data_IF_709691344419
#
_entry.id   IF_709691344419
#
_cell.length_a   1.000
_cell.length_b   1.000
_cell.length_c   1.000
_cell.angle_alpha   90.00
_cell.angle_beta   90.00
_cell.angle_gamma   90.00
#
_symmetry.space_group_name_H-M   'P 1'
#
loop_
_entity.id
_entity.type
_entity.pdbx_description
1 polymer ?
#
# COMPACT_ATOMS: atom_id res chain seq x y z
N UNK A 1 -21.20 -7.30 -44.73
CA UNK A 1 -19.64 -6.29 -44.33
C UNK A 1 -19.98 -5.95 -43.10
N UNK A 2 -18.91 -5.92 -41.96
CA UNK A 2 -19.22 -5.20 -40.81
C UNK A 2 -19.13 -4.29 -40.67
N UNK A 3 -19.54 -3.17 -40.06
CA UNK A 3 -19.65 -1.65 -39.43
C UNK A 3 -18.77 -1.93 -38.00
N UNK A 4 -17.23 -1.39 -38.16
CA UNK A 4 -16.82 -1.38 -37.47
C UNK A 4 -16.73 0.34 -36.77
N UNK A 5 -17.80 0.90 -36.80
CA UNK A 5 -17.37 2.17 -36.27
C UNK A 5 -17.97 2.69 -34.96
N UNK A 6 -18.34 1.89 -34.36
CA UNK A 6 -19.01 2.38 -32.53
C UNK A 6 -18.11 1.36 -31.99
N UNK A 7 -17.44 2.26 -31.40
CA UNK A 7 -16.71 2.05 -29.89
C UNK A 7 -15.11 2.60 -29.64
N UNK A 8 -15.02 3.75 -30.06
CA UNK A 8 -13.74 4.78 -29.98
C UNK A 8 -14.31 5.81 -28.98
N UNK A 9 -15.58 6.21 -28.41
CA UNK A 9 -16.07 6.61 -27.51
C UNK A 9 -16.44 6.34 -26.00
N UNK A 10 -16.46 5.43 -25.64
CA UNK A 10 -16.47 5.21 -24.16
C UNK A 10 -15.25 4.83 -23.65
N UNK A 11 -14.15 4.88 -24.46
CA UNK A 11 -12.88 5.08 -23.16
C UNK A 11 -12.50 6.67 -23.06
N UNK A 12 -12.67 7.20 -24.28
CA UNK A 12 -12.08 8.75 -23.72
C UNK A 12 -12.91 9.40 -23.03
N UNK A 13 -14.29 9.00 -22.60
CA UNK A 13 -15.16 10.20 -21.53
C UNK A 13 -14.81 9.59 -20.37
N UNK A 14 -13.74 8.04 -19.88
CA UNK A 14 -14.00 7.89 -18.90
C UNK A 14 -12.22 8.84 -18.71
N UNK A 15 -11.86 9.03 -19.37
CA UNK A 15 -10.26 10.16 -19.62
C UNK A 15 -10.64 11.12 -19.40
N UNK A 16 -11.21 11.73 -19.85
CA UNK A 16 -11.89 13.59 -19.95
C UNK A 16 -12.42 13.29 -19.00
N UNK A 17 -13.28 12.53 -18.05
CA UNK A 17 -13.54 13.19 -16.56
C UNK A 17 -12.46 13.43 -15.33
N UNK A 18 -11.24 12.19 -15.73
CA UNK A 18 -10.20 12.41 -14.40
C UNK A 18 -9.90 14.06 -14.66
N UNK A 19 -9.33 14.50 -15.89
CA UNK A 19 -8.78 15.75 -15.60
C UNK A 19 -9.84 16.92 -14.61
N UNK A 20 -10.83 16.47 -14.07
CA UNK A 20 -11.15 17.51 -12.43
C UNK A 20 -11.33 17.24 -11.41
N UNK A 21 -10.62 15.83 -10.95
CA UNK A 21 -10.72 15.11 -9.77
C UNK A 21 -9.43 15.95 -8.85
N UNK A 22 -9.37 16.57 -8.45
CA UNK A 22 -8.57 17.32 -7.59
C UNK A 22 -8.85 16.75 -5.97
N UNK A 23 -10.09 16.40 -6.34
CA UNK A 23 -10.57 15.80 -4.69
C UNK A 23 -9.83 14.36 -4.56
N UNK A 24 -9.03 14.27 -3.09
CA UNK A 24 -8.74 13.01 -3.18
C UNK A 24 -7.23 13.32 -3.30
N UNK A 25 -6.69 13.52 -4.07
CA UNK A 25 -5.24 13.39 -4.44
C UNK A 25 -4.39 13.55 -3.76
N UNK A 26 -4.01 13.94 -2.78
CA UNK A 26 -3.51 14.30 -1.58
C UNK A 26 -3.65 13.25 -0.59
N UNK A 27 -4.83 12.86 -0.60
CA UNK A 27 -5.08 11.39 0.63
C UNK A 27 -4.87 10.21 -0.35
N UNK A 28 -5.20 10.04 -1.46
CA UNK A 28 -4.38 9.05 -2.00
C UNK A 28 -3.32 8.99 -2.49
N UNK A 29 -2.38 9.84 -2.78
CA UNK A 29 -0.82 9.76 -2.59
C UNK A 29 -0.51 9.41 -1.39
N UNK A 30 -0.82 9.90 -0.03
CA UNK A 30 -0.75 9.71 1.12
C UNK A 30 -0.86 8.01 1.42
N UNK A 31 -2.46 7.85 1.47
CA UNK A 31 -2.46 6.38 1.27
C UNK A 31 -1.55 5.29 0.55
N UNK A 32 -0.77 5.73 -0.46
CA UNK A 32 -0.04 5.06 -1.44
C UNK A 32 1.32 4.82 -0.64
N UNK A 33 2.07 5.96 0.08
CA UNK A 33 3.30 6.28 0.42
C UNK A 33 3.14 5.43 1.60
N UNK A 34 1.98 5.97 2.06
CA UNK A 34 1.55 5.16 3.55
C UNK A 34 2.00 3.58 3.48
N UNK A 35 1.53 3.02 3.07
CA UNK A 35 1.36 1.75 2.20
C UNK A 35 2.80 1.11 2.02
N UNK A 36 3.08 1.54 0.99
CA UNK A 36 4.68 1.78 0.38
C UNK A 36 5.85 1.86 1.63
N UNK A 37 5.35 2.63 2.20
CA UNK A 37 6.74 2.85 3.59
C UNK A 37 8.08 3.64 3.03
N UNK A 38 7.46 4.46 1.19
CA UNK A 38 8.35 5.44 1.06
C UNK A 38 7.83 5.62 -0.27
N UNK A 39 8.41 7.29 -0.59
CA UNK A 39 8.14 8.13 -1.50
C UNK A 39 7.86 7.41 -2.99
N UNK A 40 7.59 6.59 -4.10
CA UNK A 40 7.36 6.39 -5.33
C UNK A 40 7.56 7.41 -6.10
N UNK A 41 8.64 7.05 -6.84
CA UNK A 41 8.43 7.99 -8.58
C UNK A 41 7.33 8.16 -8.80
N UNK A 42 6.88 9.65 -9.12
CA UNK A 42 5.24 10.04 -9.56
C UNK A 42 4.90 9.11 -10.84
N UNK A 43 5.85 8.85 -11.40
CA UNK A 43 5.51 8.12 -13.28
C UNK A 43 5.07 6.77 -12.73
N UNK A 44 6.09 5.89 -11.53
CA UNK A 44 5.48 4.77 -10.92
C UNK A 44 4.23 4.82 -10.14
N UNK A 45 3.81 5.72 -9.42
CA UNK A 45 2.59 5.48 -8.53
C UNK A 45 1.05 6.26 -9.25
N UNK A 46 1.64 7.45 -10.40
CA UNK A 46 0.20 7.85 -10.97
C UNK A 46 -0.98 6.93 -10.86
N UNK A 47 -0.66 6.11 -12.02
CA UNK A 47 -1.85 5.03 -12.05
C UNK A 47 -2.74 4.59 -10.94
N UNK A 48 -1.56 4.03 -10.11
CA UNK A 48 -2.48 3.71 -9.09
C UNK A 48 -2.86 4.94 -8.11
N UNK A 49 -2.46 5.85 -7.92
CA UNK A 49 -3.18 6.79 -7.11
C UNK A 49 -4.42 7.05 -7.97
N UNK A 50 -4.69 7.27 -9.42
CA UNK A 50 -5.83 7.82 -10.15
C UNK A 50 -6.88 6.86 -9.44
N UNK A 51 -6.60 5.17 -9.41
CA UNK A 51 -7.37 4.60 -9.22
C UNK A 51 -7.82 4.64 -7.78
N UNK A 52 -7.16 4.78 -7.02
CA UNK A 52 -7.22 4.90 -5.20
C UNK A 52 -7.62 6.49 -5.13
N UNK A 53 -8.02 7.29 -6.05
CA UNK A 53 -8.99 8.24 -5.69
C UNK A 53 -10.45 7.87 -6.12
N UNK A 54 -10.77 7.20 -7.09
CA UNK A 54 -11.93 6.70 -8.11
C UNK A 54 -12.56 5.58 -6.40
N UNK A 55 -11.22 5.17 -5.77
CA UNK A 55 -12.05 4.40 -4.73
C UNK A 55 -12.15 4.99 -3.82
N UNK A 56 -11.72 6.15 -3.43
CA UNK A 56 -11.75 6.93 -1.71
C UNK A 56 -13.43 7.28 -2.03
N UNK A 57 -14.05 8.08 -4.01
CA UNK A 57 -14.59 8.55 -3.57
C UNK A 57 -16.05 7.63 -3.64
N UNK A 58 -15.61 6.38 -3.90
CA UNK A 58 -16.39 5.27 -3.84
C UNK A 58 -16.87 4.48 -2.34
N UNK A 59 -15.82 4.94 -1.59
CA UNK A 59 -15.85 4.20 -0.18
C UNK A 59 -16.58 5.57 0.37
N UNK A 60 -16.17 6.38 0.53
CA UNK A 60 -17.27 8.23 0.91
C UNK A 60 -18.42 7.55 0.56
N UNK A 61 -18.91 7.72 -0.99
CA UNK A 61 -20.50 7.62 -1.09
C UNK A 61 -20.83 5.86 -0.60
N UNK A 62 -20.55 5.38 0.09
CA UNK A 62 -20.66 4.47 0.52
C UNK A 62 -20.63 3.33 -0.34
N UNK A 63 -20.47 3.12 -1.10
CA UNK A 63 -20.68 2.20 -2.34
C UNK A 63 -19.69 1.06 -2.18
N UNK A 64 -18.72 1.29 -1.60
CA UNK A 64 -17.71 0.33 -1.47
C UNK A 64 -17.38 0.28 0.37
N UNK A 65 -17.03 -1.35 0.81
CA UNK A 65 -16.78 -1.22 2.30
C UNK A 65 -15.19 -1.11 2.44
N UNK A 66 -14.89 -0.15 3.58
CA UNK A 66 -13.70 -0.32 4.34
C UNK A 66 -12.65 -1.47 3.70
N UNK A 67 -12.90 -2.69 3.84
CA UNK A 67 -12.57 -4.09 3.78
C UNK A 67 -12.54 -4.60 2.36
N UNK A 68 -13.31 -3.82 1.46
CA UNK A 68 -12.68 -3.80 -0.10
C UNK A 68 -12.16 -2.48 -0.53
N UNK A 69 -11.92 -1.59 0.14
CA UNK A 69 -11.40 -0.45 0.15
C UNK A 69 -9.97 -0.76 0.58
N UNK A 70 -9.70 -1.93 1.21
CA UNK A 70 -8.16 -2.03 1.70
C UNK A 70 -7.93 -3.00 0.71
N UNK A 71 -8.39 -3.96 0.76
CA UNK A 71 -7.88 -5.05 -0.68
C UNK A 71 -7.53 -4.34 -2.01
N UNK A 72 -7.88 -3.63 -2.41
CA UNK A 72 -8.45 -2.63 -3.80
C UNK A 72 -6.45 -1.82 -3.39
N UNK A 73 -6.12 -1.13 -2.33
CA UNK A 73 -5.40 0.30 -2.09
C UNK A 73 -4.05 -1.39 -1.97
N UNK A 74 -4.12 -2.36 -1.21
CA UNK A 74 -3.08 -3.36 -1.73
C UNK A 74 -3.14 -3.71 -3.07
N UNK A 75 -3.79 -3.84 -4.36
CA UNK A 75 -3.35 -4.36 -5.44
C UNK A 75 -2.75 -3.02 -6.11
N UNK A 76 -3.74 -1.56 -5.80
CA UNK A 76 -2.91 -0.49 -6.20
C UNK A 76 -1.33 -0.79 -5.93
N UNK A 77 -0.99 -0.86 -4.82
CA UNK A 77 0.52 -0.64 -4.26
C UNK A 77 1.32 -1.64 -4.72
N UNK A 78 0.62 -2.95 -5.52
CA UNK A 78 1.74 -3.75 -5.38
C UNK A 78 1.52 -3.68 -6.91
N UNK A 79 0.53 -3.16 -8.15
CA UNK A 79 1.17 -2.34 -9.22
C UNK A 79 2.42 -1.48 -9.33
N UNK A 80 2.01 -0.68 -8.17
CA UNK A 80 3.71 0.87 -8.18
C UNK A 80 4.62 -0.31 -7.46
N UNK A 81 4.70 -1.20 -7.27
CA UNK A 81 5.99 -1.77 -6.96
C UNK A 81 6.21 -3.35 -8.25
N UNK A 82 5.22 -3.63 -8.61
CA UNK A 82 5.93 -4.02 -10.21
C UNK A 82 6.46 -3.24 -11.44
N UNK A 83 5.91 -1.69 -11.32
CA UNK A 83 6.55 -0.76 -11.98
C UNK A 83 7.57 -0.23 -11.65
N UNK A 84 7.85 -0.09 -10.11
CA UNK A 84 9.33 -0.15 -9.92
C UNK A 84 10.25 -1.09 -10.15
N UNK A 85 9.89 -2.39 -9.98
CA UNK A 85 10.73 -3.72 -10.28
C UNK A 85 11.14 -3.74 -11.72
N UNK A 86 9.57 -3.54 -12.72
CA UNK A 86 10.61 -3.41 -14.00
C UNK A 86 11.30 -2.24 -14.98
N UNK A 87 10.60 -0.93 -14.73
CA UNK A 87 11.20 0.19 -15.17
C UNK A 87 12.02 1.26 -14.28
N UNK A 88 11.80 1.31 -13.14
CA UNK A 88 12.67 2.23 -12.16
C UNK A 88 13.70 1.52 -11.13
N UNK A 89 14.94 0.44 -12.00
CA UNK A 89 15.61 -0.16 -10.77
C UNK A 89 16.30 0.64 -9.64
N UNK A 90 16.49 1.51 -9.73
CA UNK A 90 17.16 2.58 -8.61
C UNK A 90 16.33 3.07 -7.70
N UNK A 91 14.92 2.67 -7.53
CA UNK A 91 14.40 2.43 -6.65
C UNK A 91 13.53 1.06 -5.94
N UNK A 92 14.37 0.26 -6.30
CA UNK A 92 13.88 -1.31 -6.16
C UNK A 92 14.44 -1.96 -4.76
N UNK A 93 15.61 -1.03 -4.07
CA UNK A 93 16.03 -1.12 -2.83
C UNK A 93 15.43 -0.75 -1.88
N UNK A 94 14.49 0.10 -2.08
CA UNK A 94 13.08 0.48 -0.85
C UNK A 94 12.43 -0.20 -0.95
N UNK A 95 11.83 -1.58 -2.26
CA UNK A 95 10.99 -2.44 -1.32
C UNK A 95 11.65 -3.21 -1.08
N UNK A 96 12.52 -3.26 -0.64
CA UNK A 96 13.33 -4.48 0.06
C UNK A 96 13.68 -3.97 1.74
N UNK A 97 13.18 -2.75 2.06
CA UNK A 97 13.75 -2.41 3.40
C UNK A 97 12.86 -2.84 4.12
N UNK A 98 13.22 -4.44 4.74
CA UNK A 98 12.15 -5.54 5.47
C UNK A 98 12.08 -4.10 6.43
N UNK A 99 10.66 -4.25 7.24
CA UNK A 99 10.66 -3.76 8.81
C UNK A 99 11.61 -4.84 9.92
N UNK A 100 12.35 -3.78 10.29
CA UNK A 100 13.62 -4.29 11.33
C UNK A 100 12.56 -6.23 11.90
N UNK A 101 12.74 -7.19 11.64
CA UNK A 101 12.43 -8.01 12.37
C UNK A 101 13.29 -7.62 14.00
N UNK A 102 11.90 -7.53 14.47
CA UNK A 102 12.21 -7.36 15.95
C UNK A 102 13.01 -8.55 16.40
N UNK A 103 14.26 -8.13 16.54
CA UNK A 103 15.20 -9.77 16.85
C UNK A 103 14.29 -10.87 17.64
N UNK A 104 13.78 -11.97 17.05
CA UNK A 104 13.45 -12.65 18.17
C UNK A 104 14.33 -13.34 19.33
N UNK A 105 15.82 -13.00 19.07
CA UNK A 105 16.87 -13.11 19.92
C UNK A 105 16.73 -12.27 21.30
N UNK A 106 16.51 -10.79 20.94
CA UNK A 106 16.08 -9.86 22.23
C UNK A 106 14.80 -10.38 22.69
N UNK A 107 13.65 -10.89 22.20
CA UNK A 107 12.47 -11.51 23.22
C UNK A 107 12.97 -12.49 23.24
N UNK A 108 13.38 -13.34 23.28
CA UNK A 108 13.98 -14.39 23.80
C UNK A 108 14.74 -14.19 24.90
N UNK A 109 15.58 -13.14 24.45
CA UNK A 109 16.63 -12.78 25.66
C UNK A 109 16.25 -12.65 27.39
N UNK A 110 15.54 -11.34 26.81
CA UNK A 110 14.01 -10.72 27.87
C UNK A 110 13.58 -11.84 28.39
N UNK A 111 12.63 -13.08 27.99
CA UNK A 111 12.16 -13.98 28.40
C UNK A 111 12.57 -14.70 29.13
N UNK A 112 14.15 -15.30 28.96
CA UNK A 112 15.18 -15.65 29.70
C UNK A 112 15.30 -15.35 31.05
N UNK A 113 15.75 -14.04 30.90
CA UNK A 113 16.54 -13.20 31.70
C UNK A 113 15.30 -12.93 33.02
N UNK A 114 13.99 -13.06 32.62
CA UNK A 114 12.63 -12.87 33.58
C UNK A 114 12.34 -13.78 34.46
N UNK A 115 12.59 -15.19 33.39
CA UNK A 115 12.31 -16.49 33.84
C UNK A 115 13.79 -17.08 35.15
N UNK A 116 14.99 -16.90 34.73
CA UNK A 116 16.14 -16.63 35.51
C UNK A 116 15.88 -16.08 37.11
N UNK A 117 15.70 -14.66 36.91
CA UNK A 117 15.29 -13.71 37.90
C UNK A 117 13.70 -14.47 38.77
N UNK A 118 12.90 -15.14 38.33
CA UNK A 118 11.90 -15.83 39.15
C UNK A 118 12.50 -16.92 39.93
N UNK A 119 13.30 -17.95 39.00
CA UNK A 119 13.56 -19.23 39.62
C UNK A 119 14.49 -18.82 40.92
N UNK A 120 15.49 -17.16 41.02
CA UNK A 120 16.40 -17.57 41.75
C UNK A 120 15.60 -16.79 43.32
N UNK A 121 14.88 -15.83 42.73
CA UNK A 121 13.62 -15.74 44.07
C UNK A 121 13.11 -16.80 44.78
N UNK A 122 12.61 -18.13 44.48
CA UNK A 122 12.20 -18.94 44.33
C UNK A 122 12.68 -19.85 45.35
N UNK A 123 14.45 -20.02 44.76
CA UNK A 123 15.38 -20.47 45.57
C UNK A 123 15.87 -19.89 47.01
N UNK A 124 16.00 -18.41 46.87
CA UNK A 124 16.35 -17.78 48.04
C UNK A 124 15.00 -17.76 49.61
N UNK A 125 13.79 -17.70 48.76
CA UNK A 125 12.76 -18.08 49.70
C UNK A 125 12.26 -19.26 50.20
N UNK A 126 12.59 -20.40 49.41
CA UNK A 126 12.43 -21.85 49.84
C UNK A 126 13.61 -22.22 50.84
#
# INVERSE_FOLDING_TARGET
MKNLKDKPQEINSFLQENNNFIEFKDEAHQLIVKELGFEPIPQASKEAELLTRAMLKSLYSGKISKKNFKKGLIVNCNTVRGMIRKYYPEQVYLLEKKRPSVSYLYLGLCIFTVLVVIALIIFLYS
#
